data_IF_842732800180
#
_entry.id   IF_842732800180
#
_cell.length_a   1.000
_cell.length_b   1.000
_cell.length_c   1.000
_cell.angle_alpha   90.00
_cell.angle_beta   90.00
_cell.angle_gamma   90.00
#
_symmetry.space_group_name_H-M   'P 1'
#
loop_
_entity.id
_entity.type
_entity.pdbx_description
1 polymer ?
#
# COMPACT_ATOMS: atom_id res chain seq x y z
N UNK A 1 18.54 -20.97 9.41
CA UNK A 1 17.28 -20.77 10.28
C UNK A 1 16.63 -19.59 8.79
N UNK A 2 15.96 -20.31 8.44
CA UNK A 2 14.96 -19.90 7.38
C UNK A 2 14.58 -18.99 7.81
N UNK A 3 14.27 -17.29 8.18
CA UNK A 3 13.37 -16.18 8.23
C UNK A 3 12.50 -16.47 7.32
N UNK A 4 11.33 -17.06 7.92
CA UNK A 4 9.94 -17.24 7.26
C UNK A 4 9.59 -15.73 7.13
N UNK A 5 9.57 -15.21 5.81
CA UNK A 5 8.58 -13.70 6.08
C UNK A 5 7.05 -14.49 5.33
N UNK A 6 6.38 -13.62 6.59
CA UNK A 6 4.86 -13.52 6.36
C UNK A 6 4.39 -12.71 5.13
N UNK A 7 3.29 -13.00 4.47
CA UNK A 7 3.11 -12.32 3.09
C UNK A 7 2.59 -11.06 3.80
N UNK A 8 1.83 -10.96 4.76
CA UNK A 8 1.62 -9.76 5.56
C UNK A 8 2.78 -8.98 5.65
N UNK A 9 3.34 -9.45 6.24
CA UNK A 9 5.16 -8.66 6.44
C UNK A 9 5.32 -7.83 4.90
N UNK A 10 5.40 -8.84 4.11
CA UNK A 10 5.71 -7.80 2.62
C UNK A 10 5.10 -6.83 2.16
N UNK A 11 3.92 -7.18 2.22
CA UNK A 11 2.47 -6.64 1.72
C UNK A 11 3.04 -5.21 3.01
N UNK A 12 2.81 -5.31 4.14
CA UNK A 12 2.65 -3.80 4.84
C UNK A 12 3.78 -3.26 4.77
N UNK A 13 5.54 -3.78 4.86
CA UNK A 13 6.40 -2.99 4.03
C UNK A 13 6.02 -2.81 3.16
N UNK A 14 5.59 -3.32 1.89
CA UNK A 14 5.52 -2.34 0.71
C UNK A 14 4.57 -1.20 0.64
N UNK A 15 3.39 -1.59 1.27
CA UNK A 15 2.39 -0.45 1.29
C UNK A 15 2.83 0.91 1.67
N UNK A 16 3.55 0.71 3.17
CA UNK A 16 4.39 1.67 3.79
C UNK A 16 5.36 2.94 2.80
N UNK A 17 5.83 1.41 1.86
CA UNK A 17 7.21 2.67 1.33
C UNK A 17 6.44 3.43 0.47
N UNK A 18 5.80 2.68 -0.23
CA UNK A 18 5.15 3.46 -1.75
C UNK A 18 4.10 4.74 -0.97
N UNK A 19 3.56 4.69 -0.04
CA UNK A 19 2.41 4.86 0.50
C UNK A 19 3.34 7.11 1.07
N UNK A 20 4.74 6.35 1.73
CA UNK A 20 5.38 7.47 2.44
C UNK A 20 6.53 8.13 0.91
N UNK A 21 6.66 7.36 0.00
CA UNK A 21 7.58 7.83 -1.31
C UNK A 21 6.68 8.89 -1.80
N UNK A 22 5.44 8.52 -2.11
CA UNK A 22 3.95 9.67 -2.62
C UNK A 22 3.78 10.90 -1.92
N UNK A 23 3.97 10.87 -0.43
CA UNK A 23 4.27 11.86 0.59
C UNK A 23 2.68 11.43 0.75
N UNK A 24 1.72 10.42 0.81
CA UNK A 24 0.51 10.41 1.08
C UNK A 24 0.06 9.89 2.69
N UNK A 25 -0.97 9.86 2.94
CA UNK A 25 -1.52 9.37 4.87
C UNK A 25 -1.83 8.94 4.39
N UNK A 26 -2.55 7.53 5.31
CA UNK A 26 -3.02 6.59 5.63
C UNK A 26 -4.38 6.15 4.85
N UNK A 27 -5.26 7.53 5.12
CA UNK A 27 -6.70 8.36 4.68
C UNK A 27 -6.72 8.24 2.97
N UNK A 28 -5.78 9.13 2.61
CA UNK A 28 -5.20 9.04 1.15
C UNK A 28 -5.04 8.20 0.38
N UNK A 29 -4.09 7.37 1.00
CA UNK A 29 -4.08 6.16 0.19
C UNK A 29 -5.53 4.87 0.47
N UNK A 30 -6.11 5.06 1.26
CA UNK A 30 -7.16 4.12 1.50
C UNK A 30 -8.40 4.91 0.99
N UNK A 31 -8.51 5.83 0.28
CA UNK A 31 -9.59 6.68 -0.49
C UNK A 31 -8.25 6.36 -2.29
N UNK A 32 -7.30 6.07 -2.31
CA UNK A 32 -6.94 5.89 -3.62
C UNK A 32 -7.05 4.48 -4.26
N UNK A 33 -7.11 3.26 -3.01
CA UNK A 33 -7.10 1.97 -3.22
C UNK A 33 -8.38 1.58 -3.04
N UNK A 34 -9.23 2.15 -3.01
CA UNK A 34 -10.49 1.53 -2.30
C UNK A 34 -10.56 0.78 -1.51
N UNK A 35 -10.52 0.85 -0.27
CA UNK A 35 -10.25 0.53 0.90
C UNK A 35 -10.68 1.29 2.03
N UNK A 36 -10.52 0.92 3.07
CA UNK A 36 -10.90 1.98 4.87
C UNK A 36 -9.75 1.94 4.81
N UNK A 37 -9.53 2.94 5.86
CA UNK A 37 -8.35 3.97 6.12
C UNK A 37 -7.78 2.53 7.67
N UNK A 38 -9.07 2.36 7.98
CA UNK A 38 -8.58 1.26 9.45
C UNK A 38 -7.73 0.10 8.84
N UNK A 39 -8.17 -0.33 7.44
CA UNK A 39 -7.64 -1.50 6.58
C UNK A 39 -5.85 -1.25 6.28
N UNK A 40 -5.67 0.13 6.51
CA UNK A 40 -4.73 0.25 6.10
C UNK A 40 -3.84 0.65 7.43
N UNK A 41 -4.54 1.14 8.06
CA UNK A 41 -3.29 1.58 9.67
C UNK A 41 -3.48 -0.52 10.71
N UNK A 42 -4.33 -1.26 10.11
CA UNK A 42 -4.20 -2.56 10.76
C UNK A 42 -3.01 -3.90 9.66
N UNK A 43 -2.92 -2.68 8.66
CA UNK A 43 -2.09 -3.50 7.48
C UNK A 43 -0.27 -3.33 7.82
N UNK A 44 -0.11 -1.94 7.85
CA UNK A 44 0.98 -1.28 8.61
C UNK A 44 1.72 -1.48 9.76
N UNK A 45 0.63 -1.25 10.97
CA UNK A 45 0.67 -1.99 12.04
C UNK A 45 0.99 -3.77 12.21
N UNK A 46 0.65 -4.47 11.58
CA UNK A 46 1.33 -5.96 11.35
C UNK A 46 -0.27 -6.59 12.67
N UNK A 47 -1.13 -5.64 12.45
CA UNK A 47 -2.21 -6.05 13.55
C UNK A 47 -3.17 -7.07 12.70
N UNK A 48 -2.93 -7.47 11.20
CA UNK A 48 -3.94 -8.43 10.41
C UNK A 48 -3.46 -9.38 10.75
N UNK A 49 -4.09 -10.53 10.60
CA UNK A 49 -3.57 -11.72 10.41
C UNK A 49 -3.37 -12.63 9.36
N UNK A 50 -4.78 -12.06 8.77
CA UNK A 50 -4.85 -12.48 6.76
C UNK A 50 -5.43 -11.13 5.87
N UNK A 51 -5.05 -11.34 4.69
CA UNK A 51 -5.36 -10.34 3.78
C UNK A 51 -5.76 -11.30 2.36
N UNK A 52 -6.72 -10.57 2.19
CA UNK A 52 -7.61 -11.56 0.75
C UNK A 52 -6.54 -10.77 -0.50
N UNK A 53 -6.50 -11.45 -1.30
CA UNK A 53 -5.97 -11.28 -3.02
C UNK A 53 -6.46 -9.55 -3.27
N UNK A 54 -7.36 -9.74 -3.36
CA UNK A 54 -8.30 -8.57 -3.73
C UNK A 54 -8.42 -7.44 -2.98
N UNK A 55 -7.38 -7.37 -1.83
CA UNK A 55 -7.22 -5.92 -1.06
C UNK A 55 -5.59 -6.04 -1.61
N UNK A 56 -4.57 -6.62 -1.94
CA UNK A 56 -3.25 -6.92 -2.58
C UNK A 56 -3.80 -5.72 -4.38
N UNK A 57 -4.69 -6.76 -5.04
CA UNK A 57 -4.92 -5.66 -5.53
C UNK A 57 -5.14 -4.55 -6.31
N UNK A 58 -6.05 -4.32 -5.32
CA UNK A 58 -6.71 -2.62 -4.84
C UNK A 58 -5.36 -1.92 -4.47
N UNK A 59 -4.63 -2.10 -3.90
CA UNK A 59 -3.46 -1.65 -3.27
C UNK A 59 -1.79 -1.55 -4.38
N UNK A 60 -2.02 -2.57 -5.18
CA UNK A 60 -1.14 -2.31 -6.41
C UNK A 60 -1.58 -1.39 -7.49
N UNK A 61 -3.11 -1.58 -7.65
CA UNK A 61 -4.04 -0.53 -9.06
C UNK A 61 -3.77 0.62 -8.38
N UNK A 62 -3.94 1.53 -7.21
CA UNK A 62 -2.99 2.62 -6.16
C UNK A 62 -1.88 3.35 -6.98
N UNK A 63 -0.85 2.11 -6.61
CA UNK A 63 0.38 2.52 -7.72
C UNK A 63 0.61 2.68 -9.43
N UNK A 64 -0.37 1.93 -9.88
CA UNK A 64 -0.60 1.70 -11.24
C UNK A 64 0.43 0.36 -11.71
N UNK A 65 0.22 -0.42 -10.76
CA UNK A 65 0.93 -2.13 -10.89
C UNK A 65 0.15 -2.87 -10.67
N UNK A 66 0.42 -4.11 -11.01
CA UNK A 66 -0.31 -5.55 -11.09
C UNK A 66 0.08 -5.63 -9.48
N UNK A 67 -0.22 -7.52 -9.28
CA UNK A 67 -0.26 -7.74 -7.97
C UNK A 67 1.22 -8.68 -7.91
N UNK A 68 1.56 -8.96 -9.16
CA UNK A 68 2.55 -9.84 -9.02
C UNK A 68 4.25 -8.29 -8.38
N UNK A 69 3.86 -7.09 -9.24
CA UNK A 69 4.81 -6.36 -9.08
C UNK A 69 4.67 -5.75 -7.74
N UNK A 70 3.88 -5.44 -7.33
CA UNK A 70 3.73 -5.27 -6.02
C UNK A 70 3.97 -5.78 -4.85
N UNK A 71 4.22 -7.61 -5.08
CA UNK A 71 4.66 -8.31 -4.15
C UNK A 71 6.25 -8.63 -4.87
N UNK A 72 6.74 -8.13 -5.15
CA UNK A 72 8.08 -8.50 -5.83
C UNK A 72 9.22 -7.39 -5.20
N UNK A 73 10.23 -8.15 -4.35
CA UNK A 73 10.88 -7.72 -3.25
C UNK A 73 12.15 -6.53 -4.04
N UNK A 74 12.61 -6.87 -4.92
CA UNK A 74 13.30 -6.32 -6.08
C UNK A 74 12.90 -4.63 -6.88
N UNK A 75 11.39 -4.96 -6.77
CA UNK A 75 11.16 -4.13 -7.48
C UNK A 75 11.53 -2.44 -7.17
N UNK A 76 12.11 -0.95 -7.63
CA UNK A 76 12.47 -0.21 -7.44
C UNK A 76 10.89 0.89 -7.00
N UNK A 77 10.92 1.41 -6.02
CA UNK A 77 9.51 2.87 -5.67
C UNK A 77 9.49 3.31 -6.65
N UNK A 78 10.20 4.12 -7.26
CA UNK A 78 10.64 4.90 -8.43
C UNK A 78 9.75 4.40 -9.54
N UNK A 79 9.22 3.19 -10.10
CA UNK A 79 8.77 2.27 -11.18
C UNK A 79 7.08 2.58 -10.94
N UNK A 80 7.05 3.10 -9.53
CA UNK A 80 5.49 2.86 -9.40
C UNK A 80 4.99 4.56 -9.54
N UNK A 81 3.68 4.27 -9.78
CA UNK A 81 2.92 6.16 -10.31
C UNK A 81 1.59 5.56 -9.59
N UNK A 82 1.62 6.96 -9.23
CA UNK A 82 -0.38 7.05 -8.25
C UNK A 82 -1.22 6.64 -9.98
N UNK A 83 -1.96 5.95 -9.99
CA UNK A 83 -2.70 6.11 -11.17
C UNK A 83 -3.93 6.68 -10.99
N UNK A 84 -4.22 7.19 -9.80
CA UNK A 84 -5.80 8.71 -9.85
C UNK A 84 -4.60 9.66 -9.02
N UNK A 85 -5.51 10.75 -9.20
CA UNK A 85 -4.58 12.17 -8.40
C UNK A 85 -5.53 11.73 -6.87
N UNK A 86 -4.42 12.29 -6.32
CA UNK A 86 -4.67 12.13 -5.16
C UNK A 86 -6.01 13.35 -4.12
N UNK A 87 -6.90 12.57 -3.41
CA UNK A 87 -7.88 13.34 -3.07
C UNK A 87 -7.71 14.48 -2.52
N UNK A 88 -8.57 15.51 -2.54
CA UNK A 88 -8.23 16.93 -1.44
C UNK A 88 -8.38 16.63 -0.15
N UNK A 89 -7.33 16.52 0.44
CA UNK A 89 -7.03 16.56 1.73
C UNK A 89 -6.81 17.23 2.61
N UNK A 90 -7.37 17.95 4.15
CA UNK A 90 -6.95 18.69 4.70
C UNK A 90 -5.53 19.17 5.46
N UNK A 91 -5.01 17.98 4.78
CA UNK A 91 -3.53 17.16 5.38
C UNK A 91 -2.74 18.49 4.57
N UNK A 92 -2.83 18.38 2.91
CA UNK A 92 -2.21 18.93 2.10
C UNK A 92 -2.95 20.44 1.27
N UNK A 93 -3.97 21.05 1.91
CA UNK A 93 -4.56 22.12 1.91
C UNK A 93 -3.69 23.56 2.63
N UNK A 94 -2.80 23.80 1.71
CA UNK A 94 -2.20 24.85 2.62
C UNK A 94 -3.24 26.31 2.45
#
# INVERSE_FOLDING_TARGET
MVIYVELIDIVAVRTRELRVHFGLTQQELAELADVSEQSIQKLESRSKKQIWLQTVEQLAEAFGLGAHEFLAPDLPVDKAKLSKRVPSSRVHRK
#
